data_IF_861836470757
#
_entry.id   IF_861836470757
#
_cell.length_a   1.000
_cell.length_b   1.000
_cell.length_c   1.000
_cell.angle_alpha   90.00
_cell.angle_beta   90.00
_cell.angle_gamma   90.00
#
_symmetry.space_group_name_H-M   'P 1'
#
loop_
_entity.id
_entity.type
_entity.pdbx_description
1 polymer ?
#
# COMPACT_ATOMS: atom_id res chain seq x y z
N UNK A 1 -48.91 -70.58 -35.30
CA UNK A 1 -48.22 -72.11 -35.79
C UNK A 1 -46.81 -72.57 -34.78
N UNK A 2 -46.90 -73.58 -34.05
CA UNK A 2 -45.63 -74.53 -33.66
C UNK A 2 -44.07 -73.77 -34.01
N UNK A 3 -42.78 -73.80 -33.59
CA UNK A 3 -42.26 -74.02 -31.74
C UNK A 3 -41.26 -73.99 -32.03
N UNK A 4 -40.35 -73.97 -31.00
CA UNK A 4 -38.91 -74.19 -30.63
C UNK A 4 -38.05 -72.98 -30.79
N UNK A 5 -36.84 -72.54 -30.38
CA UNK A 5 -35.63 -72.87 -29.55
C UNK A 5 -34.50 -71.89 -29.87
N UNK A 6 -33.21 -72.59 -29.28
CA UNK A 6 -33.15 -73.03 -27.60
C UNK A 6 -31.85 -72.03 -27.09
N UNK A 7 -31.77 -71.56 -26.38
CA UNK A 7 -30.33 -71.19 -25.32
C UNK A 7 -29.35 -70.49 -26.13
N UNK A 8 -28.73 -69.60 -25.08
CA UNK A 8 -27.55 -68.79 -25.45
C UNK A 8 -27.15 -67.18 -24.16
N UNK A 9 -26.34 -68.28 -23.02
CA UNK A 9 -25.80 -67.52 -21.99
C UNK A 9 -24.63 -65.96 -22.12
N UNK A 10 -25.14 -65.15 -21.80
CA UNK A 10 -24.11 -64.09 -21.23
C UNK A 10 -24.28 -63.31 -20.30
N UNK A 11 -23.52 -63.61 -19.28
CA UNK A 11 -23.49 -62.75 -18.07
C UNK A 11 -22.52 -61.03 -18.13
N UNK A 12 -23.51 -60.42 -17.87
CA UNK A 12 -22.82 -58.59 -17.55
C UNK A 12 -22.36 -58.80 -16.84
N UNK A 13 -20.88 -58.63 -16.47
CA UNK A 13 -19.92 -58.43 -15.75
C UNK A 13 -20.11 -56.40 -15.68
N UNK A 14 -20.37 -56.24 -14.33
CA UNK A 14 -20.10 -54.27 -14.21
C UNK A 14 -18.83 -54.22 -13.41
N UNK A 15 -17.97 -53.85 -14.64
CA UNK A 15 -16.61 -53.66 -14.39
C UNK A 15 -16.74 -51.72 -13.91
N UNK A 16 -16.71 -51.46 -12.72
CA UNK A 16 -16.86 -50.10 -12.06
C UNK A 16 -14.98 -50.05 -11.86
N UNK A 17 -14.95 -48.87 -13.02
CA UNK A 17 -13.59 -48.29 -12.89
C UNK A 17 -13.32 -47.45 -11.80
N UNK A 18 -12.70 -47.24 -10.58
CA UNK A 18 -12.37 -46.45 -9.97
C UNK A 18 -11.45 -45.48 -10.09
N UNK A 19 -11.88 -44.05 -10.50
CA UNK A 19 -10.57 -42.98 -10.70
C UNK A 19 -10.35 -42.82 -9.19
N UNK A 20 -9.16 -43.02 -8.99
CA UNK A 20 -8.44 -42.45 -7.36
C UNK A 20 -8.21 -40.93 -8.13
N UNK A 21 -8.65 -39.97 -7.80
CA UNK A 21 -7.94 -38.69 -8.31
C UNK A 21 -7.17 -38.56 -6.83
N UNK A 22 -5.86 -38.23 -7.63
CA UNK A 22 -5.13 -37.72 -6.78
C UNK A 22 -4.98 -36.27 -6.60
N UNK A 23 -5.50 -35.74 -5.60
CA UNK A 23 -5.75 -34.54 -5.08
C UNK A 23 -3.75 -33.34 -5.16
N UNK A 24 -3.44 -33.20 -6.09
CA UNK A 24 -2.27 -32.41 -5.56
C UNK A 24 -2.73 -31.03 -5.08
N UNK A 25 -2.10 -31.19 -3.70
CA UNK A 25 -2.84 -29.96 -3.06
C UNK A 25 -1.29 -29.27 -2.83
N UNK A 26 -1.34 -27.88 -4.21
CA UNK A 26 -0.41 -26.83 -3.95
C UNK A 26 -0.64 -26.26 -2.78
N UNK A 27 0.40 -26.13 -2.02
CA UNK A 27 0.38 -25.38 -0.91
C UNK A 27 1.42 -24.06 -1.13
N UNK A 28 0.29 -22.97 -1.93
CA UNK A 28 1.12 -21.50 -2.07
C UNK A 28 1.62 -21.09 -0.42
N UNK A 29 3.50 -20.79 -0.65
CA UNK A 29 3.87 -20.13 0.96
C UNK A 29 2.90 -18.89 0.88
N UNK A 30 2.17 -18.43 1.74
CA UNK A 30 1.62 -16.77 2.27
C UNK A 30 3.06 -16.11 2.21
N UNK A 31 2.65 -15.12 1.36
CA UNK A 31 4.11 -14.42 1.42
C UNK A 31 4.24 -13.24 2.74
N UNK A 32 5.33 -14.09 3.24
CA UNK A 32 5.40 -13.44 5.11
C UNK A 32 5.82 -11.81 4.98
N UNK A 33 4.68 -11.48 5.44
CA UNK A 33 5.47 -9.46 5.66
C UNK A 33 6.13 -9.47 6.31
N UNK A 34 7.78 -9.70 6.15
CA UNK A 34 8.68 -8.86 6.52
C UNK A 34 8.07 -7.34 6.57
N UNK A 35 9.07 -6.60 7.72
CA UNK A 35 8.39 -5.22 7.93
C UNK A 35 8.40 -4.80 6.41
N UNK A 36 7.14 -3.90 6.48
CA UNK A 36 7.23 -3.33 4.96
C UNK A 36 8.24 -1.71 4.89
N UNK A 37 8.24 -1.34 6.12
CA UNK A 37 8.92 -0.25 6.40
C UNK A 37 10.51 -0.57 6.65
N UNK A 38 11.70 0.00 6.49
CA UNK A 38 13.27 -0.37 7.14
C UNK A 38 12.95 0.37 8.82
N UNK A 39 13.78 -0.30 9.18
CA UNK A 39 13.82 0.36 10.74
C UNK A 39 14.82 1.66 10.96
N UNK A 40 15.47 1.73 10.05
CA UNK A 40 16.36 2.88 9.86
C UNK A 40 15.44 4.27 9.00
N UNK A 41 15.95 4.81 8.60
CA UNK A 41 15.25 6.08 7.70
C UNK A 41 15.18 5.33 6.16
N UNK A 42 14.17 6.28 5.47
CA UNK A 42 13.81 5.56 4.06
C UNK A 42 13.03 6.45 3.25
N UNK A 43 13.07 6.67 2.14
CA UNK A 43 12.92 7.29 0.90
C UNK A 43 11.55 6.51 0.91
N UNK A 44 9.86 7.07 0.57
CA UNK A 44 8.92 6.86 0.25
C UNK A 44 8.98 7.26 -1.62
N UNK A 45 8.72 6.12 -2.26
CA UNK A 45 8.70 6.50 -3.69
C UNK A 45 7.28 5.65 -4.17
N UNK A 46 6.49 6.17 -5.27
CA UNK A 46 5.61 5.27 -5.75
C UNK A 46 5.72 4.14 -7.32
N UNK A 47 4.82 3.43 -7.57
CA UNK A 47 5.15 2.68 -8.63
C UNK A 47 5.51 3.77 -10.21
N UNK A 48 4.52 5.41 -9.92
CA UNK A 48 4.36 6.21 -10.98
C UNK A 48 5.66 6.98 -11.33
N UNK A 49 5.90 7.50 -9.81
CA UNK A 49 7.05 8.43 -10.00
C UNK A 49 8.09 7.85 -9.38
N UNK A 50 8.73 6.60 -9.34
CA UNK A 50 9.78 6.13 -9.14
C UNK A 50 10.34 5.63 -10.82
N UNK A 51 10.03 5.96 -11.37
CA UNK A 51 10.11 6.28 -13.09
C UNK A 51 10.72 7.59 -13.61
N UNK A 52 10.65 8.60 -12.78
CA UNK A 52 10.72 9.76 -12.55
C UNK A 52 12.21 10.09 -11.71
N UNK A 53 12.63 8.94 -10.56
CA UNK A 53 13.33 8.75 -10.05
C UNK A 53 13.00 10.51 -8.58
N UNK A 54 12.16 10.24 -8.47
CA UNK A 54 10.90 10.99 -7.18
C UNK A 54 10.56 10.02 -6.15
N UNK A 55 10.93 10.73 -4.97
CA UNK A 55 10.72 10.68 -3.69
C UNK A 55 9.76 11.60 -2.78
N UNK A 56 8.66 11.32 -2.45
CA UNK A 56 7.92 12.10 -0.94
C UNK A 56 8.82 12.78 -0.60
N UNK A 57 8.38 14.47 -0.54
CA UNK A 57 8.97 15.08 0.45
C UNK A 57 8.08 15.65 1.50
N UNK A 58 8.20 15.83 3.02
CA UNK A 58 7.67 16.43 3.75
C UNK A 58 8.65 17.63 3.96
N UNK A 59 7.55 18.88 4.01
CA UNK A 59 8.29 20.15 4.13
C UNK A 59 7.55 21.01 5.65
N UNK A 60 8.41 22.40 5.77
CA UNK A 60 7.75 23.28 6.51
C UNK A 60 6.21 23.36 6.23
N UNK A 61 5.32 23.71 6.71
CA UNK A 61 3.23 24.56 6.71
C UNK A 61 3.71 25.84 5.87
N UNK A 62 4.84 26.50 5.92
CA UNK A 62 5.14 27.47 5.11
C UNK A 62 5.76 27.81 3.95
N UNK A 63 5.86 26.31 3.20
CA UNK A 63 7.24 25.92 2.47
C UNK A 63 7.08 25.99 1.16
N UNK A 64 7.57 25.02 0.32
CA UNK A 64 7.26 24.58 -0.75
C UNK A 64 5.82 24.45 -1.03
N UNK A 65 5.36 24.31 -2.38
CA UNK A 65 3.94 23.89 -2.77
C UNK A 65 2.92 24.09 -1.35
N UNK A 66 3.02 25.71 -1.03
CA UNK A 66 2.14 25.77 0.44
C UNK A 66 2.01 24.88 1.49
N UNK A 67 3.24 24.44 1.89
CA UNK A 67 3.73 23.27 3.02
C UNK A 67 2.62 21.88 2.76
N UNK A 68 2.29 21.67 1.64
CA UNK A 68 1.83 20.05 0.91
C UNK A 68 2.70 19.19 1.09
N UNK A 69 2.66 17.69 1.70
CA UNK A 69 4.23 16.91 1.04
C UNK A 69 3.59 16.62 -0.88
N UNK A 70 4.66 16.49 -1.08
CA UNK A 70 4.72 16.54 -2.61
C UNK A 70 5.81 15.82 -3.41
N UNK A 71 5.66 15.11 -4.34
CA UNK A 71 6.87 14.32 -5.06
C UNK A 71 8.09 15.23 -6.05
N UNK A 72 9.19 15.06 -5.81
CA UNK A 72 10.28 15.84 -6.34
C UNK A 72 11.28 15.10 -6.39
N UNK A 73 12.36 15.15 -6.95
CA UNK A 73 13.85 14.46 -7.04
C UNK A 73 14.09 13.61 -6.04
N UNK A 74 14.27 12.50 -5.61
CA UNK A 74 15.18 11.57 -5.17
C UNK A 74 16.90 12.12 -4.45
N UNK A 75 16.49 13.15 -3.05
CA UNK A 75 18.05 13.53 -3.32
C UNK A 75 18.48 13.40 -1.59
N UNK A 76 19.64 13.58 -1.48
CA UNK A 76 20.00 13.05 -0.05
C UNK A 76 19.59 14.49 0.72
N UNK A 77 18.59 14.44 1.30
CA UNK A 77 18.07 15.97 1.60
C UNK A 77 17.14 15.43 2.99
N UNK A 78 17.34 16.14 4.05
CA UNK A 78 16.21 15.36 5.25
C UNK A 78 14.83 15.26 5.18
N UNK A 79 14.58 16.25 4.41
CA UNK A 79 12.86 16.56 3.66
C UNK A 79 12.36 15.09 3.22
N UNK A 80 13.34 14.24 2.88
CA UNK A 80 12.26 13.04 1.97
C UNK A 80 13.33 11.79 2.98
N UNK A 81 13.90 12.11 4.19
CA UNK A 81 14.31 10.77 5.01
C UNK A 81 13.33 10.41 5.69
N UNK A 82 12.60 9.53 5.61
CA UNK A 82 10.95 9.53 6.60
C UNK A 82 12.18 8.20 7.63
N UNK A 83 11.13 8.35 8.58
CA UNK A 83 10.78 7.37 10.12
C UNK A 83 9.97 6.87 10.26
N UNK A 84 9.45 5.65 9.97
CA UNK A 84 8.18 5.09 10.60
C UNK A 84 8.58 4.92 12.69
N UNK A 85 7.46 5.59 13.30
CA UNK A 85 7.29 5.35 14.51
C UNK A 85 6.53 4.39 15.11
N UNK A 86 6.21 3.17 15.24
CA UNK A 86 4.60 2.41 15.86
C UNK A 86 4.15 3.27 16.68
N UNK A 87 3.11 3.00 16.87
CA UNK A 87 1.89 3.96 17.78
C UNK A 87 1.29 2.85 18.47
N UNK A 88 0.92 1.63 18.06
CA UNK A 88 0.07 0.35 18.55
C UNK A 88 -0.90 -0.10 17.26
N UNK A 89 -1.84 -0.46 17.15
CA UNK A 89 -2.45 -1.53 16.96
C UNK A 89 -2.10 -1.80 15.20
N UNK A 90 -0.89 -1.55 15.10
CA UNK A 90 -0.51 -2.19 13.38
C UNK A 90 0.07 -0.20 13.21
N UNK A 91 -0.45 0.30 13.64
CA UNK A 91 0.00 2.03 12.86
C UNK A 91 0.78 3.16 13.57
N UNK A 92 1.59 3.69 12.58
CA UNK A 92 2.61 4.26 12.60
C UNK A 92 2.46 5.87 12.23
N UNK A 93 3.32 6.79 13.46
CA UNK A 93 3.86 8.26 12.52
C UNK A 93 4.64 8.04 11.79
N UNK A 94 4.67 8.99 10.79
CA UNK A 94 5.88 9.13 10.08
C UNK A 94 6.20 10.49 9.92
N UNK A 95 7.43 10.67 9.78
CA UNK A 95 7.94 12.30 10.15
C UNK A 95 9.43 11.83 9.72
N UNK A 96 9.43 13.42 8.83
CA UNK A 96 11.07 13.40 8.06
C UNK A 96 12.08 13.61 8.86
N UNK A 97 13.25 13.22 8.86
CA UNK A 97 14.44 14.20 9.71
C UNK A 97 14.40 16.06 9.70
N UNK A 98 13.94 16.41 8.53
CA UNK A 98 13.72 18.36 8.69
C UNK A 98 13.02 18.48 9.50
N UNK A 99 11.69 17.80 9.77
CA UNK A 99 10.87 17.91 11.00
C UNK A 99 10.79 17.44 12.18
N UNK A 100 11.47 16.29 12.62
CA UNK A 100 11.71 15.93 13.88
C UNK A 100 11.76 16.48 14.86
N UNK A 101 12.80 17.55 14.20
CA UNK A 101 13.44 17.77 15.84
C UNK A 101 12.38 19.07 16.22
N UNK A 102 10.79 19.62 15.35
CA UNK A 102 9.97 20.32 15.58
C UNK A 102 8.99 18.95 16.26
N UNK A 103 9.26 17.94 16.02
CA UNK A 103 8.14 17.21 17.08
C UNK A 103 6.90 16.97 15.81
N UNK A 104 6.82 17.16 14.57
CA UNK A 104 6.09 17.00 13.62
C UNK A 104 6.05 15.98 12.48
N UNK A 105 4.46 15.24 12.39
CA UNK A 105 4.05 14.39 11.79
C UNK A 105 3.29 14.35 10.42
N UNK A 106 3.56 13.29 9.68
CA UNK A 106 2.79 13.90 8.70
C UNK A 106 1.24 13.43 8.42
N UNK A 107 0.41 14.04 8.14
CA UNK A 107 -1.57 14.13 8.48
C UNK A 107 -2.25 13.47 7.16
N UNK A 108 -2.80 13.12 6.52
CA UNK A 108 -3.69 12.90 6.12
C UNK A 108 -4.96 13.04 6.38
N UNK A 109 -5.54 14.38 5.26
CA UNK A 109 -6.76 15.07 5.19
C UNK A 109 -8.13 14.07 4.62
N UNK A 110 -9.01 14.34 4.61
CA UNK A 110 -10.16 15.06 3.69
C UNK A 110 -10.09 15.80 2.46
N UNK A 111 -10.75 16.01 1.68
CA UNK A 111 -10.70 17.14 0.01
C UNK A 111 -10.89 18.01 1.00
N UNK A 112 -11.63 18.29 1.90
CA UNK A 112 -12.55 19.62 1.89
C UNK A 112 -11.51 20.22 3.37
N UNK A 113 -10.83 19.39 3.85
CA UNK A 113 -10.10 19.53 4.79
C UNK A 113 -9.01 20.73 5.04
N UNK A 114 -8.01 20.89 6.11
CA UNK A 114 -6.97 21.52 5.77
C UNK A 114 -5.91 21.53 4.75
N UNK A 115 -5.19 22.49 4.07
CA UNK A 115 -4.21 22.63 3.23
C UNK A 115 -5.14 22.41 1.91
N UNK A 116 -6.21 22.32 1.88
CA UNK A 116 -6.95 21.80 0.95
C UNK A 116 -7.21 20.60 0.58
N UNK A 117 -7.15 19.87 1.34
CA UNK A 117 -7.04 18.15 1.15
C UNK A 117 -5.43 17.44 1.44
N UNK A 118 -4.63 18.76 0.95
CA UNK A 118 -3.13 18.03 0.73
C UNK A 118 -2.79 17.21 1.85
N UNK A 119 -1.83 16.32 2.23
CA UNK A 119 -1.27 15.57 3.14
C UNK A 119 -0.44 16.64 3.47
N UNK A 120 -0.04 16.82 4.84
CA UNK A 120 0.96 17.99 5.19
C UNK A 120 1.89 17.64 6.38
N UNK A 121 2.51 18.28 6.77
CA UNK A 121 3.61 18.38 8.62
C UNK A 121 2.72 19.06 8.96
N UNK A 122 1.75 18.38 10.64
CA UNK A 122 1.69 19.12 11.38
C UNK A 122 2.25 18.05 12.86
N UNK A 123 1.80 19.51 13.65
CA UNK A 123 2.51 18.73 15.37
C UNK A 123 2.32 17.44 15.85
N UNK A 124 2.87 16.62 15.72
CA UNK A 124 2.72 15.26 16.11
C UNK A 124 1.93 15.29 17.67
N UNK A 125 0.45 14.41 17.38
CA UNK A 125 -0.57 14.29 18.14
C UNK A 125 -1.59 12.83 17.96
N UNK A 126 -2.69 13.28 19.11
CA UNK A 126 -2.80 11.80 19.23
C UNK A 126 -4.42 11.80 18.21
N UNK A 127 -4.14 11.79 16.96
CA UNK A 127 -5.25 12.35 16.02
C UNK A 127 -5.17 11.37 15.30
N UNK A 128 -5.96 10.26 14.66
CA UNK A 128 -6.53 9.51 13.78
C UNK A 128 -6.27 9.88 12.29
N UNK A 129 -5.71 11.49 12.15
CA UNK A 129 -5.04 11.84 10.79
C UNK A 129 -3.73 11.68 10.40
N UNK A 130 -3.21 11.32 11.82
CA UNK A 130 -1.57 10.91 11.84
C UNK A 130 -1.04 9.46 12.21
N UNK A 131 -2.42 8.94 12.28
CA UNK A 131 -1.86 7.27 12.45
C UNK A 131 -2.18 6.74 11.21
N UNK A 132 -0.87 6.11 10.46
CA UNK A 132 -0.57 5.72 9.33
C UNK A 132 -0.58 4.11 9.24
N UNK A 133 -1.52 3.05 8.58
CA UNK A 133 -1.60 1.95 8.57
C UNK A 133 -0.91 1.82 6.95
N UNK A 134 0.30 0.63 7.31
CA UNK A 134 0.49 0.00 5.49
C UNK A 134 -0.36 -1.38 5.28
N UNK A 135 -0.30 -1.13 4.09
CA UNK A 135 -1.63 -2.67 3.83
C UNK A 135 -0.86 -3.12 2.74
N UNK A 136 -0.31 -4.18 2.78
CA UNK A 136 0.44 -5.45 1.61
C UNK A 136 -0.31 -4.63 0.53
N UNK A 137 0.37 -4.97 -0.88
CA UNK A 137 0.22 -4.93 -1.95
C UNK A 137 1.31 -5.87 -2.64
N UNK A 138 0.78 -6.54 -4.31
CA UNK A 138 1.99 -6.71 -5.09
C UNK A 138 2.90 -6.42 -5.44
N UNK A 139 4.08 -7.37 -5.94
CA UNK A 139 5.92 -7.15 -6.15
C UNK A 139 5.71 -5.99 -5.05
N UNK A 140 6.14 -6.37 -3.50
CA UNK A 140 6.89 -5.65 -2.80
C UNK A 140 6.71 -3.92 -2.39
N UNK A 141 5.54 -3.84 -3.24
CA UNK A 141 4.47 -2.35 -2.76
C UNK A 141 3.63 -2.97 -1.81
N UNK A 142 2.85 -1.36 -1.04
CA UNK A 142 2.05 -1.11 0.03
C UNK A 142 1.18 -0.12 -0.74
N UNK A 143 0.00 0.13 0.07
CA UNK A 143 -0.78 0.88 0.33
C UNK A 143 -0.86 2.05 1.72
N UNK A 144 -0.70 3.09 1.45
CA UNK A 144 -0.77 4.02 2.69
C UNK A 144 -2.21 4.39 2.95
N UNK A 145 -2.98 4.11 4.64
CA UNK A 145 -3.89 5.10 4.60
C UNK A 145 -3.82 5.67 6.56
N UNK A 146 -4.59 6.18 6.80
CA UNK A 146 -5.08 7.18 7.96
C UNK A 146 -6.21 6.06 8.25
N UNK A 147 -5.81 6.00 9.95
CA UNK A 147 -7.11 5.88 11.04
C UNK A 147 -8.10 6.69 10.73
N UNK A 148 -8.10 7.93 10.33
CA UNK A 148 -9.19 8.56 9.96
C UNK A 148 -9.71 8.18 8.73
N UNK A 149 -8.90 8.01 7.35
CA UNK A 149 -9.24 7.90 6.18
C UNK A 149 -9.42 6.36 5.47
N UNK A 150 -9.37 5.65 6.42
CA UNK A 150 -9.70 3.97 6.43
C UNK A 150 -10.99 3.76 5.98
N UNK A 151 -12.03 4.30 6.94
CA UNK A 151 -13.24 3.64 6.95
C UNK A 151 -13.81 4.43 5.28
N UNK A 152 -13.18 5.46 4.81
CA UNK A 152 -14.03 5.93 3.24
C UNK A 152 -13.40 5.05 2.04
N UNK A 153 -12.17 4.12 2.52
CA UNK A 153 -11.37 3.45 1.70
C UNK A 153 -10.74 4.26 0.59
N UNK A 154 -9.80 5.00 1.56
CA UNK A 154 -8.92 6.18 0.96
C UNK A 154 -7.96 5.74 1.46
N UNK A 155 -6.80 6.09 0.10
CA UNK A 155 -5.29 5.56 0.59
C UNK A 155 -4.60 6.98 0.07
N UNK A 156 -3.42 7.13 0.32
CA UNK A 156 -2.19 8.31 -0.29
C UNK A 156 -1.89 7.83 -1.50
N UNK A 157 -2.46 9.11 -2.39
CA UNK A 157 -2.03 9.35 -3.51
C UNK A 157 -0.73 10.23 -3.99
N UNK A 158 0.17 9.73 -4.39
CA UNK A 158 1.43 10.39 -5.01
C UNK A 158 1.27 11.21 -6.00
N UNK A 159 0.99 11.84 -7.00
CA UNK A 159 1.21 12.84 -8.40
C UNK A 159 2.53 13.36 -8.78
N UNK A 160 2.62 13.63 -9.68
CA UNK A 160 3.61 14.31 -10.38
C UNK A 160 3.03 16.29 -10.11
N UNK A 161 4.04 16.98 -9.99
CA UNK A 161 3.94 18.36 -9.80
C UNK A 161 3.05 18.89 -11.25
N UNK A 162 1.69 19.23 -11.15
CA UNK A 162 1.21 20.18 -11.39
C UNK A 162 -0.44 19.35 -12.29
N UNK A 163 -0.17 17.77 -11.91
CA UNK A 163 -1.29 16.90 -11.57
C UNK A 163 -2.45 16.88 -10.55
N UNK A 164 -2.83 16.46 -10.36
CA UNK A 164 -4.20 16.45 -9.16
C UNK A 164 -3.70 17.07 -8.31
N UNK A 165 -4.55 17.79 -7.51
CA UNK A 165 -4.33 18.33 -6.14
C UNK A 165 -2.80 19.63 -6.26
N UNK A 166 -2.88 19.65 -7.87
CA UNK A 166 -1.10 20.90 -8.03
C UNK A 166 -0.10 19.48 -7.97
N UNK A 167 -0.40 18.82 -7.88
CA UNK A 167 0.88 17.64 -7.50
C UNK A 167 0.94 17.55 -6.26
N UNK A 168 0.59 18.37 -5.00
CA UNK A 168 0.16 17.87 -3.57
C UNK A 168 -0.02 16.15 -3.30
N UNK A 169 0.58 15.51 -2.54
CA UNK A 169 0.08 13.89 -2.10
C UNK A 169 -1.33 14.41 -1.46
N UNK A 170 -2.43 13.22 -1.49
CA UNK A 170 -3.83 13.64 -0.94
C UNK A 170 -4.52 12.36 -0.95
N UNK A 171 -5.59 12.31 -0.47
CA UNK A 171 -6.43 10.84 0.11
C UNK A 171 -6.99 10.74 -1.17
N UNK A 172 -7.20 9.74 -1.49
CA UNK A 172 -8.14 9.10 -2.75
C UNK A 172 -8.83 8.31 -2.69
N UNK A 173 -9.78 7.64 -3.43
CA UNK A 173 -10.23 6.15 -2.95
C UNK A 173 -9.53 5.73 -3.25
N UNK A 174 -8.89 4.36 -3.00
CA UNK A 174 -7.99 3.29 -2.58
C UNK A 174 -8.31 2.25 -3.84
N UNK A 175 -7.01 2.36 -4.67
CA UNK A 175 -7.41 1.54 -6.39
C UNK A 175 -5.71 1.20 -6.57
N UNK A 176 -5.55 0.19 -7.55
CA UNK A 176 -4.75 -0.20 -7.91
C UNK A 176 -3.54 0.34 -8.74
N UNK A 177 -3.59 1.62 -8.69
CA UNK A 177 -3.28 2.83 -9.45
C UNK A 177 -1.62 3.34 -8.62
N UNK A 178 -0.39 2.92 -10.33
CA UNK A 178 0.27 3.18 -10.21
C UNK A 178 1.08 4.69 -8.79
N UNK A 179 0.62 5.65 -8.57
CA UNK A 179 0.35 6.69 -7.85
C UNK A 179 -0.07 6.66 -6.05
N UNK A 180 -1.17 5.45 -5.96
CA UNK A 180 -1.02 4.81 -4.90
C UNK A 180 -0.41 3.06 -4.49
N UNK A 181 0.56 3.06 -5.04
CA UNK A 181 1.35 1.88 -4.67
C UNK A 181 2.66 2.24 -4.18
N UNK A 182 2.76 2.32 -3.42
CA UNK A 182 3.96 2.85 -2.40
C UNK A 182 5.23 1.73 -2.63
N UNK A 183 6.53 1.96 -2.06
CA UNK A 183 7.39 1.75 -1.68
C UNK A 183 8.61 2.06 -0.90
N UNK A 184 8.72 1.72 0.19
CA UNK A 184 10.30 2.10 0.93
C UNK A 184 11.57 2.05 0.48
N UNK A 185 12.44 2.69 0.61
CA UNK A 185 13.62 2.77 -0.11
C UNK A 185 14.80 2.81 1.00
N UNK A 186 15.29 1.99 2.12
CA UNK A 186 16.38 2.92 2.94
C UNK A 186 17.19 3.78 2.32
N UNK A 187 17.43 4.34 3.31
CA UNK A 187 18.42 5.32 3.20
C UNK A 187 19.82 4.20 3.65
N UNK A 188 20.63 4.45 2.81
CA UNK A 188 21.97 3.76 3.68
C UNK A 188 23.25 4.22 3.54
N UNK A 189 23.78 4.74 4.54
CA UNK A 189 24.61 5.65 5.00
C UNK A 189 26.18 5.11 4.72
#
# INVERSE_FOLDING_TARGET
MKLTGITGDRRRSRHLLGCLAVTVTLVWPAATSADQLPKGAFYLTNQFRALSGECLEGNHVAGARGGTAFMDLCRAVTGKMWRATPVGDGFYRLTTRFRADFDECLEGNQIAGAMGGGAFMDRCQNVSGQHWRIMPAQDGYFHLTTRFRAPQNECLEGNRIGGDMGGAAFMAPCQKVSGQLWRAIPVTD
#
